data_IF_768292104248
#
_entry.id   IF_768292104248
#
_cell.length_a   1.000
_cell.length_b   1.000
_cell.length_c   1.000
_cell.angle_alpha   90.00
_cell.angle_beta   90.00
_cell.angle_gamma   90.00
#
_symmetry.space_group_name_H-M   'P 1'
#
loop_
_entity.id
_entity.type
_entity.pdbx_description
1 polymer ?
#
# COMPACT_ATOMS: atom_id res chain seq x y z
N UNK A 1 -13.99 11.98 11.06
CA UNK A 1 -13.62 11.11 9.77
C UNK A 1 -13.66 9.71 9.67
N UNK A 2 -13.24 8.83 10.37
CA UNK A 2 -13.57 7.57 10.42
C UNK A 2 -14.26 7.24 10.96
N UNK A 3 -14.86 6.20 9.68
CA UNK A 3 -16.36 5.56 10.11
C UNK A 3 -16.45 3.96 10.83
N UNK A 4 -15.61 2.96 9.84
CA UNK A 4 -15.69 2.42 10.55
C UNK A 4 -14.16 1.59 10.84
N UNK A 5 -13.56 1.05 11.83
CA UNK A 5 -12.14 0.32 11.99
C UNK A 5 -12.14 -1.20 11.75
N UNK A 6 -11.18 -1.68 10.84
CA UNK A 6 -10.88 -3.22 11.05
C UNK A 6 -9.20 -3.52 11.19
N UNK A 7 -9.50 -4.41 12.04
CA UNK A 7 -7.86 -4.27 12.81
C UNK A 7 -7.67 -6.21 12.46
N UNK A 8 -6.57 -6.02 11.36
CA UNK A 8 -6.18 -7.11 10.88
C UNK A 8 -5.31 -7.97 11.48
N UNK A 9 -4.86 -7.14 12.20
CA UNK A 9 -4.05 -7.89 13.38
C UNK A 9 -2.42 -8.21 12.37
N UNK A 10 -1.62 -9.20 12.95
CA UNK A 10 -0.52 -9.75 12.16
C UNK A 10 -0.94 -10.46 10.75
N UNK A 11 -0.52 -10.53 9.91
CA UNK A 11 -0.50 -10.98 9.02
C UNK A 11 1.17 -11.78 7.83
N UNK A 12 1.34 -12.96 7.67
CA UNK A 12 1.82 -13.91 7.24
C UNK A 12 1.42 -14.18 5.55
N UNK A 13 2.18 -13.65 4.75
CA UNK A 13 1.93 -13.93 3.23
C UNK A 13 3.37 -15.02 2.98
N UNK A 14 2.36 -16.25 2.42
CA UNK A 14 3.72 -16.99 1.40
C UNK A 14 4.87 -16.40 0.25
N UNK A 15 5.16 -16.95 0.15
CA UNK A 15 6.19 -16.89 -1.43
C UNK A 15 5.10 -16.42 -2.64
N UNK A 16 4.88 -15.55 -2.59
CA UNK A 16 4.12 -14.81 -3.93
C UNK A 16 2.81 -14.57 -3.43
N UNK A 17 2.41 -14.51 -2.19
CA UNK A 17 0.92 -14.88 -1.55
C UNK A 17 0.87 -13.44 -1.87
N UNK A 18 -1.47 -13.56 -1.90
CA UNK A 18 -1.54 -12.32 -2.03
C UNK A 18 -3.02 -13.06 -1.34
N UNK A 19 -3.22 -11.62 -0.42
CA UNK A 19 -4.53 -11.30 -0.06
C UNK A 19 -5.68 -10.36 0.36
N UNK A 20 -6.60 -10.10 -0.05
CA UNK A 20 -7.40 -8.84 -0.13
C UNK A 20 -8.23 -8.56 1.04
N UNK A 21 -7.64 -7.23 1.48
CA UNK A 21 -7.90 -6.68 2.54
C UNK A 21 -9.56 -5.76 2.91
N UNK A 22 -9.81 -5.53 1.10
CA UNK A 22 -10.95 -4.88 0.92
C UNK A 22 -11.46 -5.14 -0.56
N UNK A 23 -12.92 -5.57 -1.10
CA UNK A 23 -13.12 -5.75 -1.95
C UNK A 23 -13.64 -4.84 -2.91
N UNK A 24 -13.95 -3.34 -2.32
CA UNK A 24 -14.27 -1.82 -2.84
C UNK A 24 -14.32 -1.11 -2.07
N UNK A 25 -13.12 -0.48 -2.59
CA UNK A 25 -12.38 0.98 -1.38
C UNK A 25 -13.08 2.13 -1.96
N UNK A 26 -13.68 3.02 -1.88
CA UNK A 26 -14.01 4.27 -1.96
C UNK A 26 -12.89 5.21 -1.26
N UNK A 27 -12.65 5.54 0.28
CA UNK A 27 -12.18 6.18 0.83
C UNK A 27 -11.83 5.38 2.13
N UNK A 28 -10.10 5.19 2.04
CA UNK A 28 -9.95 4.68 3.25
C UNK A 28 -8.15 4.87 3.23
N UNK A 29 -7.92 4.69 5.29
CA UNK A 29 -7.05 4.90 5.79
C UNK A 29 -6.75 3.54 6.21
N UNK A 30 -5.42 3.11 5.79
CA UNK A 30 -4.48 2.11 6.13
C UNK A 30 -2.71 2.47 6.69
N UNK A 31 -3.14 1.84 8.55
CA UNK A 31 -1.88 1.54 8.70
C UNK A 31 -1.02 0.60 8.76
N UNK A 32 -0.09 0.29 8.89
CA UNK A 32 0.39 -0.99 8.28
C UNK A 32 1.67 -1.01 8.99
N UNK A 33 2.44 -1.89 9.70
CA UNK A 33 3.71 -1.65 10.16
C UNK A 33 4.08 -3.34 9.76
N UNK A 34 5.54 -3.32 8.83
CA UNK A 34 6.17 -4.30 7.49
C UNK A 34 7.18 -4.83 8.84
N UNK A 35 7.84 -5.85 9.11
CA UNK A 35 9.05 -6.52 9.64
C UNK A 35 10.22 -7.16 9.18
N UNK A 36 10.55 -5.99 8.46
CA UNK A 36 11.80 -6.27 7.19
C UNK A 36 12.48 -7.22 7.68
N UNK A 37 12.99 -7.43 9.13
CA UNK A 37 14.01 -8.51 9.02
C UNK A 37 13.35 -10.00 9.00
N UNK A 38 11.72 -9.95 9.28
CA UNK A 38 11.66 -11.08 9.07
C UNK A 38 10.97 -11.45 7.33
N UNK A 39 10.87 -10.29 6.58
CA UNK A 39 10.30 -10.75 5.47
C UNK A 39 11.72 -10.75 4.31
N UNK A 40 11.20 -11.14 3.13
CA UNK A 40 12.08 -12.18 2.30
C UNK A 40 11.81 -11.58 0.61
N UNK A 41 10.50 -11.06 0.30
CA UNK A 41 9.67 -10.53 -0.61
C UNK A 41 11.10 -9.32 -1.25
N UNK A 42 11.34 -9.66 -2.78
CA UNK A 42 11.90 -8.63 -3.54
C UNK A 42 11.27 -7.39 -3.35
N UNK A 43 9.67 -7.21 -3.26
CA UNK A 43 8.64 -6.39 -3.30
C UNK A 43 7.68 -6.65 -2.82
N UNK A 44 7.16 -6.13 -1.66
CA UNK A 44 6.07 -6.18 -1.52
C UNK A 44 5.02 -4.88 -0.70
N UNK A 45 3.51 -5.19 -0.71
CA UNK A 45 2.87 -4.29 0.08
C UNK A 45 1.48 -4.05 -0.57
N UNK A 46 0.63 -3.19 -1.23
CA UNK A 46 -0.55 -2.89 -1.10
C UNK A 46 -0.78 -2.18 -3.09
N UNK A 47 -1.61 -3.61 -3.18
CA UNK A 47 -2.27 -3.28 -4.57
C UNK A 47 -3.63 -2.23 -4.27
N UNK A 48 -3.48 -1.15 -4.66
CA UNK A 48 -4.54 -0.12 -4.40
C UNK A 48 -5.04 0.03 -5.56
N UNK A 49 -6.77 0.65 -5.67
CA UNK A 49 -7.12 0.69 -6.52
C UNK A 49 -7.44 -0.91 -7.85
N UNK A 50 -7.44 -1.94 -7.28
CA UNK A 50 -7.22 -3.25 -8.15
C UNK A 50 -8.31 -3.70 -8.91
N UNK A 51 -9.15 -3.31 -9.62
CA UNK A 51 -10.16 -3.43 -10.65
C UNK A 51 -9.82 -4.78 -11.80
N UNK A 52 -11.15 -6.06 -12.26
CA UNK A 52 -10.97 -6.89 -12.76
C UNK A 52 -10.15 -7.15 -13.90
N UNK A 53 -10.01 -5.97 -14.33
CA UNK A 53 -9.17 -5.70 -15.78
C UNK A 53 -7.93 -5.69 -15.31
N UNK A 54 -7.37 -5.97 -14.17
CA UNK A 54 -6.01 -6.29 -13.44
C UNK A 54 -4.93 -4.64 -13.80
N UNK A 55 -5.66 -4.08 -13.80
CA UNK A 55 -5.10 -2.18 -13.48
C UNK A 55 -5.15 -2.36 -11.66
N UNK A 56 -4.17 -1.62 -11.55
CA UNK A 56 -3.75 -1.03 -10.04
C UNK A 56 -2.65 -0.09 -10.12
N UNK A 57 -2.91 0.52 -9.25
CA UNK A 57 -1.48 1.07 -8.64
C UNK A 57 -1.16 0.71 -6.82
N UNK A 58 0.59 0.59 -7.58
CA UNK A 58 1.70 -0.26 -6.39
C UNK A 58 2.31 0.24 -5.24
N UNK A 59 1.39 0.23 -3.88
CA UNK A 59 2.16 1.00 -2.73
C UNK A 59 2.99 0.27 -2.36
N UNK A 60 4.59 0.01 -2.40
CA UNK A 60 5.57 -1.04 -1.88
C UNK A 60 6.52 -0.73 -1.53
N UNK A 61 7.19 -1.30 -0.64
CA UNK A 61 8.74 -1.28 -0.43
C UNK A 61 8.81 -2.56 -1.44
N UNK A 62 10.34 -1.93 -1.82
CA UNK A 62 11.33 -2.90 -2.82
C UNK A 62 12.76 -3.18 -2.31
N UNK A 63 12.77 -3.97 -1.70
CA UNK A 63 13.97 -4.54 -1.07
C UNK A 63 15.37 -4.75 -2.21
N UNK A 64 15.37 -4.49 -3.20
CA UNK A 64 16.20 -4.52 -4.14
C UNK A 64 16.91 -2.74 -4.03
N UNK A 65 16.35 -2.22 -3.82
CA UNK A 65 16.86 -0.56 -3.76
C UNK A 65 16.79 0.22 -2.34
N UNK A 66 15.85 -0.39 -1.28
CA UNK A 66 15.80 -0.26 -0.10
C UNK A 66 14.64 0.89 -0.28
N UNK A 67 13.93 1.16 -1.09
CA UNK A 67 12.79 2.22 -1.40
C UNK A 67 11.28 2.24 -0.83
N UNK A 68 10.78 3.18 -0.53
CA UNK A 68 9.57 2.92 -0.62
C UNK A 68 8.73 3.10 -2.09
N UNK A 69 7.92 2.84 -2.93
CA UNK A 69 7.52 3.05 -4.28
C UNK A 69 6.02 3.10 -3.67
N UNK A 70 5.81 3.70 -4.60
CA UNK A 70 4.76 3.82 -5.31
C UNK A 70 4.34 3.89 -6.89
N UNK A 71 4.00 3.03 -7.99
CA UNK A 71 4.27 2.61 -8.95
C UNK A 71 2.83 2.47 -9.45
N UNK A 72 2.56 3.31 -10.84
CA UNK A 72 1.56 3.46 -11.69
C UNK A 72 1.67 2.91 -13.06
N UNK A 73 2.76 2.13 -13.01
CA UNK A 73 2.78 1.00 -14.31
C UNK A 73 1.92 -0.04 -15.10
N UNK A 74 1.16 -0.13 -14.03
CA UNK A 74 -0.12 -0.91 -14.03
C UNK A 74 -1.83 -0.38 -14.11
N UNK A 75 -1.30 1.52 -13.74
CA UNK A 75 -2.27 1.80 -13.50
C UNK A 75 -3.62 1.87 -14.79
N UNK A 76 -4.92 2.12 -14.20
CA UNK A 76 -5.87 2.05 -15.56
C UNK A 76 -5.28 3.75 -16.86
N UNK A 77 -5.21 4.95 -16.53
CA UNK A 77 -5.26 5.86 -16.88
C UNK A 77 -4.28 6.83 -15.96
N UNK A 78 -3.69 8.09 -17.07
CA UNK A 78 -2.61 8.38 -16.36
C UNK A 78 -1.44 8.44 -16.80
N UNK A 79 -0.32 8.47 -16.25
CA UNK A 79 1.21 8.66 -16.28
C UNK A 79 1.41 7.12 -16.15
N UNK A 80 2.45 6.46 -15.99
CA UNK A 80 2.73 5.05 -15.70
C UNK A 80 3.95 5.57 -15.22
N UNK A 81 4.82 5.89 -14.64
CA UNK A 81 5.49 6.86 -14.14
C UNK A 81 5.37 5.80 -12.24
N UNK A 82 6.45 6.17 -11.58
CA UNK A 82 6.41 5.57 -10.49
C UNK A 82 7.16 6.66 -9.51
N UNK A 83 6.95 7.48 -8.00
CA UNK A 83 7.59 7.82 -7.15
C UNK A 83 8.40 6.78 -5.99
N UNK A 84 9.28 7.21 -5.64
CA UNK A 84 10.20 6.62 -4.58
C UNK A 84 10.93 7.37 -3.69
N UNK A 85 11.09 7.09 -2.39
CA UNK A 85 11.61 7.34 -0.91
C UNK A 85 12.46 6.45 -0.60
N UNK A 86 13.60 6.59 -0.64
CA UNK A 86 14.83 5.73 0.13
C UNK A 86 14.66 5.71 1.72
N UNK A 87 14.62 4.60 1.81
CA UNK A 87 14.74 4.29 3.48
C UNK A 87 16.25 5.30 4.29
N UNK A 88 16.76 5.00 4.96
CA UNK A 88 18.41 5.32 5.40
C UNK A 88 18.85 4.42 6.25
N UNK A 89 19.75 4.27 6.85
CA UNK A 89 20.42 3.70 6.80
C UNK A 89 20.12 3.26 8.35
N UNK A 90 19.58 3.77 9.29
CA UNK A 90 19.24 3.73 10.36
C UNK A 90 17.76 3.05 10.50
N UNK A 91 17.21 3.29 9.10
CA UNK A 91 15.67 2.79 9.11
C UNK A 91 15.62 1.43 9.23
N UNK A 92 16.57 1.26 7.76
CA UNK A 92 16.83 -0.38 7.42
C UNK A 92 17.19 -1.34 8.82
N UNK A 93 18.11 -0.53 9.32
CA UNK A 93 18.89 -0.97 10.62
C UNK A 93 17.58 -1.56 12.03
N UNK A 94 16.76 -0.41 11.67
CA UNK A 94 15.30 -0.97 12.92
C UNK A 94 14.30 -2.29 12.59
N UNK A 95 14.55 -2.13 11.49
CA UNK A 95 13.77 -3.56 10.64
C UNK A 95 12.95 -3.36 10.51
N UNK A 96 11.98 -2.06 10.61
CA UNK A 96 10.71 -2.05 10.33
C UNK A 96 10.30 -0.96 9.47
N UNK A 97 9.56 -1.48 9.05
CA UNK A 97 8.84 -0.43 8.04
C UNK A 97 6.92 0.10 8.26
N UNK A 98 6.78 1.37 8.73
CA UNK A 98 5.52 1.66 9.31
C UNK A 98 5.47 2.64 7.91
N UNK A 99 3.71 2.19 7.20
CA UNK A 99 3.18 2.99 6.24
C UNK A 99 1.66 3.37 7.18
N UNK A 100 1.49 4.83 6.62
CA UNK A 100 0.41 4.99 6.52
C UNK A 100 -0.10 5.32 4.96
N UNK A 101 -1.25 5.19 4.78
CA UNK A 101 -1.42 5.41 3.47
C UNK A 101 -3.03 5.51 3.18
N UNK A 102 -3.44 6.83 2.57
CA UNK A 102 -4.57 7.18 2.38
C UNK A 102 -4.96 6.98 0.68
N UNK A 103 -5.77 6.90 0.68
CA UNK A 103 -6.72 6.55 -0.69
C UNK A 103 -7.91 6.81 -1.18
N UNK A 104 -7.69 7.48 -1.96
CA UNK A 104 -9.71 8.20 -2.02
C UNK A 104 -9.65 7.71 -3.47
N UNK A 105 -10.77 8.68 -4.41
CA UNK A 105 -10.83 8.05 -5.98
C UNK A 105 -9.88 8.45 -7.08
N UNK A 106 -9.16 9.47 -6.87
CA UNK A 106 -8.52 9.72 -7.61
C UNK A 106 -7.02 10.29 -7.64
N UNK A 107 -6.37 9.95 -6.01
CA UNK A 107 -5.11 9.89 -5.49
C UNK A 107 -4.81 8.91 -4.37
N UNK A 108 -3.44 8.81 -4.20
CA UNK A 108 -2.52 8.03 -3.00
C UNK A 108 -1.70 8.92 -2.32
N UNK A 109 -2.13 8.54 -0.93
CA UNK A 109 -1.00 9.75 -0.06
C UNK A 109 -0.17 8.97 0.72
N UNK A 110 1.09 8.38 0.64
CA UNK A 110 1.93 7.15 1.54
C UNK A 110 2.84 8.30 2.67
N UNK A 111 2.61 8.15 3.99
CA UNK A 111 3.33 8.80 4.90
C UNK A 111 4.47 7.81 5.18
N UNK A 112 5.62 7.66 5.11
CA UNK A 112 6.71 7.02 5.72
C UNK A 112 7.29 6.76 7.03
N UNK A 113 7.58 6.12 7.69
CA UNK A 113 7.89 6.07 9.14
C UNK A 113 7.79 7.49 10.03
N UNK A 114 6.45 7.43 10.45
CA UNK A 114 5.92 8.60 10.88
C UNK A 114 5.96 9.96 10.30
N UNK A 115 5.74 10.09 9.42
CA UNK A 115 5.61 11.06 8.19
C UNK A 115 6.93 11.41 7.95
N UNK A 116 8.03 10.90 8.46
CA UNK A 116 9.37 11.63 7.69
C UNK A 116 9.78 11.83 5.90
N UNK A 117 8.61 10.74 5.49
CA UNK A 117 8.67 11.45 4.27
C UNK A 117 7.27 11.00 3.49
N UNK A 118 7.02 11.85 2.88
CA UNK A 118 5.05 11.71 2.54
C UNK A 118 5.51 11.29 0.30
N UNK A 119 4.98 10.44 -0.24
CA UNK A 119 4.59 10.19 -1.39
C UNK A 119 3.37 10.28 -1.77
N UNK A 120 3.05 11.34 -3.03
CA UNK A 120 1.36 11.60 -3.41
C UNK A 120 1.37 11.22 -4.37
N UNK A 121 0.56 11.09 -5.04
CA UNK A 121 0.20 10.57 -6.88
C UNK A 121 -1.08 10.46 -7.22
N UNK A 122 -1.49 10.57 -8.24
CA UNK A 122 -2.78 10.76 -9.11
C UNK A 122 -2.69 8.82 -9.15
N UNK A 123 -3.72 8.50 -9.05
CA UNK A 123 -4.44 7.09 -8.78
C UNK A 123 -5.58 6.81 -9.14
N UNK A 124 -6.08 6.58 -10.74
CA UNK A 124 -6.86 6.46 -11.17
C UNK A 124 -7.92 4.72 -11.20
N UNK A 125 -8.51 4.57 -10.87
CA UNK A 125 -9.37 2.89 -10.97
C UNK A 125 -10.40 3.00 -12.33
N UNK A 126 -10.13 1.86 -13.16
CA UNK A 126 -11.07 1.47 -14.02
C UNK A 126 -12.23 1.35 -13.51
N UNK A 127 -13.51 1.30 -13.99
CA UNK A 127 -14.77 1.04 -13.64
C UNK A 127 -14.67 -0.43 -12.83
N UNK A 128 -15.99 -0.63 -11.86
CA UNK A 128 -15.66 -1.59 -11.12
C UNK A 128 -15.39 -1.48 -9.76
N UNK A 129 -15.64 -2.21 -8.67
CA UNK A 129 -15.34 -2.20 -7.47
C UNK A 129 -13.57 -2.23 -7.27
N UNK A 130 -13.78 -1.47 -6.61
CA UNK A 130 -11.58 -1.23 -6.66
C UNK A 130 -11.46 -2.01 -5.52
N UNK A 131 -10.34 -3.17 -4.88
CA UNK A 131 -9.72 -3.93 -3.78
C UNK A 131 -8.78 -2.97 -4.02
N UNK A 132 -8.07 -3.77 -2.59
CA UNK A 132 -7.17 -3.31 -2.05
C UNK A 132 -6.72 -4.58 -1.36
N UNK A 133 -5.37 -5.04 -2.29
CA UNK A 133 -4.70 -6.24 -1.89
C UNK A 133 -3.50 -5.94 -1.33
N UNK A 134 -3.07 -7.08 -0.26
CA UNK A 134 -1.79 -7.06 -0.14
C UNK A 134 -1.12 -7.99 -0.44
N UNK A 135 0.39 -8.21 -0.79
CA UNK A 135 0.77 -8.70 -2.20
C UNK A 135 2.63 -8.66 -1.53
N UNK A 136 2.82 -10.08 -1.49
CA UNK A 136 4.26 -10.22 -1.61
C UNK A 136 4.95 -10.65 -3.08
N UNK A 137 5.75 -10.43 -3.59
CA UNK A 137 6.39 -10.76 -5.12
C UNK A 137 8.08 -11.36 -4.47
N UNK A 138 7.89 -12.34 -4.85
CA UNK A 138 9.36 -13.30 -5.15
C UNK A 138 9.93 -13.67 -3.48
N UNK A 139 9.23 -13.78 -2.62
CA UNK A 139 9.21 -13.99 -1.25
C UNK A 139 8.36 -14.08 -0.35
N UNK A 140 8.76 -13.84 0.88
CA UNK A 140 7.23 -13.59 2.18
C UNK A 140 7.46 -12.41 2.45
N UNK A 141 6.02 -12.36 3.25
CA UNK A 141 5.96 -10.63 3.48
C UNK A 141 5.53 -11.45 5.11
N UNK A 142 5.78 -10.36 6.17
CA UNK A 142 5.53 -10.11 7.80
C UNK A 142 5.24 -8.94 7.84
N UNK A 143 4.02 -9.09 7.81
CA UNK A 143 3.36 -7.61 8.21
C UNK A 143 2.76 -8.14 10.18
N UNK A 144 3.47 -6.77 10.71
CA UNK A 144 3.23 -7.14 12.55
C UNK A 144 1.86 -6.22 12.75
N UNK A 145 1.33 -5.12 12.00
CA UNK A 145 0.05 -4.93 12.32
C UNK A 145 -0.41 -4.47 10.94
N UNK A 146 -1.85 -4.54 10.59
CA UNK A 146 -2.64 -3.85 9.36
C UNK A 146 -3.54 -3.32 10.46
N UNK A 147 -4.31 -2.12 9.73
CA UNK A 147 -5.77 -1.34 10.31
C UNK A 147 -5.90 -0.85 9.37
N UNK A 148 -7.12 -1.28 9.07
CA UNK A 148 -7.81 -0.24 7.89
C UNK A 148 -9.11 0.40 8.40
N UNK A 149 -8.96 1.88 7.75
CA UNK A 149 -9.65 2.97 8.01
C UNK A 149 -10.69 3.01 7.32
N UNK A 150 -12.27 2.76 7.54
CA UNK A 150 -13.52 3.42 6.61
C UNK A 150 -13.33 5.33 6.73
N UNK A 151 -13.28 5.41 5.68
CA UNK A 151 -13.29 7.02 5.75
C UNK A 151 -14.52 7.90 5.13
N UNK A 152 -15.15 8.70 5.61
CA UNK A 152 -16.14 9.41 5.43
C UNK A 152 -15.84 10.39 4.40
N UNK A 153 -16.78 9.90 3.18
CA UNK A 153 -16.18 10.72 1.46
C UNK A 153 -16.80 12.23 2.28
N UNK A 154 -15.50 13.43 2.20
CA UNK A 154 -15.99 14.93 2.16
C UNK A 154 -16.49 15.17 0.89
N UNK A 155 -16.99 14.10 -0.18
CA UNK A 155 -17.26 14.46 -1.65
C UNK A 155 -17.84 15.47 -1.79
N UNK A 156 -17.47 16.49 -2.59
CA UNK A 156 -18.92 17.31 -2.99
C UNK A 156 -19.51 16.07 -4.36
N UNK A 157 -20.19 15.58 -3.41
CA UNK A 157 -21.53 14.81 -3.73
C UNK A 157 -22.33 15.53 -4.94
#
# INVERSE_FOLDING_TARGET
LREDTVDFGAIDLDVSGEKTIVDDAEAVEIEMTIDLNASTAERAGLKIHATEDGAYTYVAYDDQIGRVVVDRQANAQGDRGYRTAPLSEAELAAGELKLRVYVDRGCVEVYVNDGRQVLSSYSYASEGPRAIKLVAESGTLKVKSLVLHHMKSIGLE
#
